data_IF_145324152141
#
_entry.id   IF_145324152141
#
_cell.length_a   1.000
_cell.length_b   1.000
_cell.length_c   1.000
_cell.angle_alpha   90.00
_cell.angle_beta   90.00
_cell.angle_gamma   90.00
#
_symmetry.space_group_name_H-M   'P 1'
#
loop_
_entity.id
_entity.type
_entity.pdbx_description
1 polymer ?
#
# COMPACT_ATOMS: atom_id res chain seq x y z
N UNK A 1 7.22 29.10 -17.49
CA UNK A 1 6.74 29.61 -15.62
C UNK A 1 5.41 29.46 -16.16
N UNK A 2 4.85 28.64 -15.46
CA UNK A 2 3.52 28.54 -15.62
C UNK A 2 2.87 27.16 -14.69
N UNK A 3 3.80 26.66 -13.77
CA UNK A 3 3.23 25.82 -12.62
C UNK A 3 2.81 26.64 -11.39
N UNK A 4 2.59 27.27 -11.31
CA UNK A 4 2.13 28.33 -10.00
C UNK A 4 0.55 28.41 -9.68
N UNK A 5 -0.01 27.99 -10.77
CA UNK A 5 -1.12 28.42 -10.84
C UNK A 5 -2.34 27.27 -10.30
N UNK A 6 -2.06 26.43 -10.63
CA UNK A 6 -3.10 25.11 -10.10
C UNK A 6 -2.81 24.96 -8.78
N UNK A 7 -2.35 25.23 -8.14
CA UNK A 7 -2.06 24.97 -6.29
C UNK A 7 -2.63 25.81 -5.68
N UNK A 8 -3.00 26.90 -6.38
CA UNK A 8 -4.02 27.91 -5.28
C UNK A 8 -5.47 27.29 -5.69
N UNK A 9 -6.36 26.58 -5.84
CA UNK A 9 -7.65 26.21 -5.90
C UNK A 9 -7.55 24.86 -4.93
N UNK A 10 -6.74 24.08 -4.39
CA UNK A 10 -6.79 23.57 -3.05
C UNK A 10 -7.16 23.35 -2.33
N UNK A 11 -6.48 25.09 -1.82
CA UNK A 11 -6.01 25.81 -0.48
C UNK A 11 -7.45 26.47 -0.39
N UNK A 12 -8.16 26.92 -0.77
CA UNK A 12 -9.60 28.11 -0.89
C UNK A 12 -10.56 27.41 -0.26
N UNK A 13 -10.85 25.89 -0.90
CA UNK A 13 -11.78 25.16 -0.37
C UNK A 13 -12.02 24.50 0.91
N UNK A 14 -10.05 24.24 1.42
CA UNK A 14 -10.46 24.00 3.25
C UNK A 14 -10.75 25.17 3.93
N UNK A 15 -10.79 26.23 4.12
CA UNK A 15 -10.75 27.68 4.74
C UNK A 15 -12.22 27.78 4.88
N UNK A 16 -12.84 27.41 4.10
CA UNK A 16 -14.49 27.80 4.13
C UNK A 16 -15.42 26.53 4.88
N UNK A 17 -14.91 25.54 4.93
CA UNK A 17 -15.73 24.50 6.21
C UNK A 17 -15.65 24.83 7.21
N UNK A 18 -14.63 25.86 8.16
CA UNK A 18 -14.19 25.89 9.43
C UNK A 18 -14.69 26.97 10.30
N UNK A 19 -16.35 27.62 9.76
CA UNK A 19 -16.94 28.23 10.29
C UNK A 19 -18.34 28.39 9.90
N UNK A 20 -18.89 27.12 10.13
CA UNK A 20 -20.65 26.60 10.93
C UNK A 20 -19.93 25.21 11.42
N UNK A 21 -19.42 25.43 12.80
CA UNK A 21 -20.05 25.16 14.12
C UNK A 21 -20.29 25.45 15.53
N UNK A 22 -21.37 26.51 15.68
CA UNK A 22 -21.76 26.09 17.06
C UNK A 22 -23.36 25.96 16.66
N UNK A 23 -23.52 25.26 17.43
CA UNK A 23 -24.86 24.92 18.39
C UNK A 23 -25.00 23.27 18.55
N UNK A 24 -24.11 22.99 19.74
CA UNK A 24 -25.04 22.31 21.01
C UNK A 24 -25.47 20.87 20.85
N UNK A 25 -24.47 19.67 22.29
CA UNK A 25 -25.07 19.20 23.08
C UNK A 25 -25.56 17.66 22.10
N UNK A 26 -24.73 16.11 22.62
CA UNK A 26 -25.53 15.74 23.75
C UNK A 26 -24.90 13.90 23.17
N UNK A 27 -23.91 13.34 23.83
CA UNK A 27 -23.52 12.01 24.29
C UNK A 27 -23.57 11.06 23.09
N UNK A 28 -22.12 10.22 23.35
CA UNK A 28 -21.10 8.76 22.79
C UNK A 28 -22.29 7.62 22.61
N UNK A 29 -22.37 6.85 22.01
CA UNK A 29 -21.36 6.12 21.33
C UNK A 29 -20.51 6.22 19.64
N UNK A 30 -19.74 6.12 19.60
CA UNK A 30 -18.68 5.72 18.26
C UNK A 30 -19.63 4.37 17.59
N UNK A 31 -20.40 4.76 17.17
CA UNK A 31 -20.60 3.53 15.21
C UNK A 31 -19.18 2.99 14.62
N UNK A 32 -18.59 2.04 15.26
CA UNK A 32 -18.13 1.48 14.38
C UNK A 32 -18.36 1.64 12.80
N UNK A 33 -18.00 2.54 12.23
CA UNK A 33 -18.40 1.88 10.27
C UNK A 33 -17.74 1.59 10.07
N UNK A 34 -17.83 0.33 10.20
CA UNK A 34 -17.79 -1.04 8.69
C UNK A 34 -17.49 -0.89 7.97
N UNK A 35 -15.86 -1.09 7.47
CA UNK A 35 -16.01 -1.29 5.86
C UNK A 35 -16.91 -1.80 5.15
N UNK A 36 -17.73 -1.08 4.37
CA UNK A 36 -18.29 -1.83 3.50
C UNK A 36 -17.78 -2.19 2.33
N UNK A 37 -18.22 -3.13 2.44
CA UNK A 37 -18.11 -4.02 0.83
C UNK A 37 -18.24 -3.59 -0.01
N UNK A 38 -17.84 -2.32 -0.60
CA UNK A 38 -17.84 -1.69 -1.90
C UNK A 38 -16.57 -1.95 -3.03
N UNK A 39 -16.89 -2.73 -3.80
CA UNK A 39 -16.22 -3.12 -5.23
C UNK A 39 -15.43 -1.77 -5.43
N UNK A 40 -14.38 -1.65 -5.23
CA UNK A 40 -13.81 -0.35 -5.95
C UNK A 40 -14.12 -0.61 -7.80
N UNK A 41 -15.10 -1.03 -8.79
CA UNK A 41 -15.50 -0.58 -9.64
C UNK A 41 -15.06 0.79 -9.62
N UNK A 42 -13.54 1.21 -10.21
CA UNK A 42 -12.55 2.98 -10.47
C UNK A 42 -12.08 2.69 -11.05
N UNK A 43 -12.29 3.60 -12.30
CA UNK A 43 -11.50 3.56 -13.35
C UNK A 43 -10.17 3.92 -12.23
N UNK A 44 -9.22 3.11 -12.81
CA UNK A 44 -7.97 2.97 -12.11
C UNK A 44 -7.04 1.82 -12.42
N UNK A 45 -5.73 1.78 -12.27
CA UNK A 45 -5.09 0.34 -12.46
C UNK A 45 -5.41 -0.48 -11.13
N UNK A 46 -5.22 -1.82 -11.12
CA UNK A 46 -4.82 -2.78 -10.44
C UNK A 46 -3.31 -3.32 -10.38
N UNK A 47 -2.95 -2.98 -9.42
CA UNK A 47 -1.54 -3.39 -9.46
C UNK A 47 -1.02 -4.94 -8.70
N UNK A 48 -0.52 -5.99 -9.32
CA UNK A 48 -0.26 -7.52 -9.38
C UNK A 48 1.13 -8.18 -9.91
N UNK A 49 1.81 -8.88 -8.91
CA UNK A 49 3.13 -9.54 -8.76
C UNK A 49 2.77 -10.66 -10.34
N UNK A 50 3.35 -10.82 -10.92
CA UNK A 50 2.77 -11.56 -12.15
C UNK A 50 3.32 -13.24 -11.33
N UNK A 51 3.43 -13.26 -10.48
CA UNK A 51 3.41 -14.64 -9.62
C UNK A 51 3.75 -14.66 -7.75
N UNK A 52 3.34 -15.36 -6.78
CA UNK A 52 3.36 -15.10 -5.85
C UNK A 52 5.17 -14.78 -5.81
N UNK A 53 5.97 -15.91 -6.63
CA UNK A 53 7.49 -16.17 -6.53
C UNK A 53 8.05 -15.11 -6.93
N UNK A 54 7.79 -14.08 -8.23
CA UNK A 54 7.89 -13.28 -8.43
C UNK A 54 8.25 -12.11 -7.40
N UNK A 55 7.06 -12.09 -6.27
CA UNK A 55 7.05 -11.03 -5.69
C UNK A 55 8.30 -11.63 -3.98
N UNK A 56 8.32 -12.82 -4.04
CA UNK A 56 9.34 -13.28 -3.46
C UNK A 56 10.87 -12.95 -3.61
N UNK A 57 11.21 -13.00 -4.97
CA UNK A 57 11.83 -13.06 -5.63
C UNK A 57 12.67 -12.00 -5.84
N UNK A 58 11.73 -10.63 -5.83
CA UNK A 58 12.19 -8.77 -5.63
C UNK A 58 11.93 -8.55 -3.98
N UNK A 59 11.42 -9.36 -3.22
CA UNK A 59 12.15 -9.42 -2.23
C UNK A 59 13.02 -10.05 -1.53
N UNK A 60 14.02 -11.04 -1.78
CA UNK A 60 14.60 -11.91 -1.49
C UNK A 60 16.03 -10.67 -1.77
N UNK A 61 15.77 -10.41 -3.01
CA UNK A 61 16.88 -9.53 -3.67
C UNK A 61 16.84 -7.88 -3.16
N UNK A 62 16.40 -7.93 -2.20
CA UNK A 62 16.39 -6.25 -1.74
C UNK A 62 15.75 -5.34 -2.80
N UNK A 63 14.59 -5.62 -3.82
CA UNK A 63 14.55 -4.67 -4.91
C UNK A 63 13.34 -3.77 -4.39
N UNK A 64 12.05 -4.81 -4.15
CA UNK A 64 11.16 -4.50 -2.81
C UNK A 64 11.19 -4.45 -1.94
N UNK A 65 10.39 -3.72 -0.62
CA UNK A 65 10.44 -3.76 0.72
C UNK A 65 8.76 -4.80 0.67
N UNK A 66 8.89 -5.39 1.81
CA UNK A 66 7.49 -6.09 1.58
C UNK A 66 7.24 -5.69 3.26
N UNK A 67 6.12 -5.01 3.72
CA UNK A 67 5.37 -4.77 5.16
C UNK A 67 4.21 -5.09 5.33
N UNK A 68 3.82 -5.24 6.73
CA UNK A 68 2.93 -6.07 7.03
C UNK A 68 2.51 -5.23 8.42
N UNK A 69 1.06 -4.65 8.65
CA UNK A 69 0.47 -3.86 9.68
C UNK A 69 -0.58 -4.51 9.84
N UNK A 70 -0.47 -4.72 10.98
CA UNK A 70 -1.61 -5.29 12.03
C UNK A 70 -1.88 -4.77 13.48
N UNK A 71 -2.67 -4.73 14.35
CA UNK A 71 -2.82 -4.14 15.58
C UNK A 71 -1.99 -2.82 16.26
N UNK A 72 -2.05 -1.92 14.55
CA UNK A 72 -1.23 -0.82 14.92
C UNK A 72 0.36 -0.44 15.36
N UNK A 73 0.98 -1.43 14.66
CA UNK A 73 2.13 -1.93 14.43
C UNK A 73 2.78 -2.36 13.26
N UNK A 74 3.76 -2.12 12.57
CA UNK A 74 4.10 -2.66 11.55
C UNK A 74 5.62 -3.35 11.60
N UNK A 75 5.89 -4.19 10.43
CA UNK A 75 6.87 -4.79 10.13
C UNK A 75 7.36 -5.05 9.00
N UNK A 76 8.55 -5.02 8.94
CA UNK A 76 9.21 -5.63 7.58
C UNK A 76 9.45 -6.81 7.57
N UNK A 77 9.71 -7.29 6.10
CA UNK A 77 10.06 -8.62 6.15
C UNK A 77 11.67 -8.38 5.53
N UNK A 78 12.32 -9.36 5.44
CA UNK A 78 13.61 -9.32 4.94
C UNK A 78 13.57 -11.05 4.81
N UNK A 79 14.75 -11.40 3.61
CA UNK A 79 15.04 -12.89 3.31
C UNK A 79 16.34 -13.12 4.47
N UNK A 80 16.34 -14.09 5.42
CA UNK A 80 17.27 -14.90 5.65
C UNK A 80 17.92 -15.85 4.99
N UNK A 81 19.70 -15.97 5.27
CA UNK A 81 20.18 -16.94 4.43
C UNK A 81 19.63 -18.19 4.42
N UNK A 82 19.19 -18.89 3.27
CA UNK A 82 18.68 -20.39 3.31
C UNK A 82 17.12 -20.03 2.93
N UNK A 83 16.43 -19.08 2.37
CA UNK A 83 15.13 -19.01 2.20
C UNK A 83 14.39 -18.86 3.14
N UNK A 84 14.38 -18.67 4.33
CA UNK A 84 13.92 -18.30 5.21
C UNK A 84 13.53 -17.04 5.66
N UNK A 85 12.07 -16.21 5.44
CA UNK A 85 11.13 -15.13 6.07
C UNK A 85 11.26 -14.73 6.87
N UNK A 86 11.77 -13.04 7.60
CA UNK A 86 11.75 -13.04 8.59
C UNK A 86 10.98 -11.92 9.06
N UNK A 87 10.38 -11.62 10.02
CA UNK A 87 9.74 -10.00 10.12
C UNK A 87 10.26 -9.36 11.19
N UNK A 88 10.77 -8.37 11.01
CA UNK A 88 10.94 -7.55 11.76
C UNK A 88 10.21 -6.27 12.51
N UNK A 89 10.19 -5.99 13.53
CA UNK A 89 9.77 -4.54 13.75
C UNK A 89 10.19 -3.21 13.53
N UNK A 90 9.11 -2.29 12.63
CA UNK A 90 9.83 -0.49 12.48
C UNK A 90 8.90 -0.08 12.81
N UNK A 91 9.34 1.16 13.04
CA UNK A 91 9.02 2.17 13.30
C UNK A 91 8.14 2.93 12.57
N UNK A 92 6.97 3.45 12.55
CA UNK A 92 5.62 4.21 11.27
C UNK A 92 6.67 4.91 10.51
N UNK A 93 8.13 5.76 11.80
CA UNK A 93 8.78 6.85 10.90
C UNK A 93 9.17 6.13 9.90
N UNK A 94 9.91 4.95 9.94
CA UNK A 94 10.84 4.16 9.04
C UNK A 94 9.98 3.52 8.35
N UNK A 95 8.82 3.62 7.96
CA UNK A 95 7.86 3.60 6.54
C UNK A 95 7.76 4.08 5.33
N UNK A 96 8.71 3.91 3.84
CA UNK A 96 8.36 5.18 3.11
C UNK A 96 7.00 5.64 2.73
N UNK A 97 7.09 6.82 2.47
CA UNK A 97 5.74 8.04 2.30
C UNK A 97 4.84 7.12 1.45
N UNK A 98 5.21 6.46 0.43
CA UNK A 98 4.79 6.07 -0.67
C UNK A 98 5.01 4.16 -0.54
N UNK A 99 3.80 3.50 -0.55
CA UNK A 99 4.19 1.87 -0.74
C UNK A 99 1.93 1.88 -1.11
N UNK A 100 2.30 0.60 -1.80
CA UNK A 100 1.27 0.05 -2.38
C UNK A 100 0.55 -1.04 -2.11
N UNK A 101 -0.68 -0.71 -1.01
CA UNK A 101 -1.52 -1.65 -1.04
C UNK A 101 -1.24 -3.28 -1.62
N UNK A 102 -1.01 -4.41 -0.67
CA UNK A 102 -1.75 -5.70 -1.20
C UNK A 102 -2.83 -6.08 -1.11
N UNK A 103 -3.48 -6.53 -2.34
CA UNK A 103 -4.93 -7.77 -1.65
C UNK A 103 -4.37 -9.29 -1.15
N UNK A 104 -4.49 -9.18 0.19
CA UNK A 104 -4.11 -10.94 0.79
C UNK A 104 -4.26 -12.13 -0.06
N UNK A 105 -4.99 -12.47 -1.30
CA UNK A 105 -4.56 -12.90 -1.96
C UNK A 105 -3.41 -13.23 -2.85
N UNK A 106 -2.94 -11.89 -3.12
CA UNK A 106 -1.29 -12.13 -3.95
C UNK A 106 -0.27 -12.19 -3.00
N UNK A 107 -0.31 -12.84 -1.98
CA UNK A 107 0.23 -12.80 -0.65
C UNK A 107 0.94 -13.70 -0.37
N UNK A 108 2.72 -14.09 -1.11
CA UNK A 108 3.30 -15.27 -0.82
C UNK A 108 2.73 -16.12 0.71
N UNK A 109 2.55 -17.60 0.54
CA UNK A 109 2.15 -17.89 2.13
C UNK A 109 3.42 -17.77 2.94
N UNK A 110 4.43 -18.28 2.79
CA UNK A 110 5.79 -17.98 2.82
C UNK A 110 6.06 -16.67 3.73
N UNK A 111 5.09 -15.70 3.03
CA UNK A 111 5.02 -14.31 3.99
C UNK A 111 4.10 -14.13 5.20
N UNK A 112 2.95 -14.89 4.40
CA UNK A 112 1.87 -15.33 5.90
C UNK A 112 2.43 -15.94 6.96
N UNK A 113 3.08 -16.96 6.42
CA UNK A 113 3.42 -17.98 8.00
C UNK A 113 4.38 -17.24 8.36
N UNK A 114 5.11 -16.00 7.82
CA UNK A 114 6.38 -15.90 8.74
C UNK A 114 5.93 -14.40 9.86
N UNK A 115 4.71 -14.22 8.99
CA UNK A 115 3.90 -13.12 9.33
C UNK A 115 3.21 -13.22 11.25
N UNK A 116 2.51 -14.88 11.03
CA UNK A 116 1.95 -15.33 12.15
C UNK A 116 2.48 -15.74 13.47
N UNK A 117 3.54 -16.37 12.93
CA UNK A 117 5.09 -16.23 13.96
C UNK A 117 5.59 -15.29 15.11
N UNK A 118 5.09 -13.94 14.40
CA UNK A 118 5.66 -12.70 15.20
C UNK A 118 4.35 -11.27 15.53
N UNK A 119 3.07 -12.14 14.91
CA UNK A 119 2.35 -10.67 15.26
C UNK A 119 1.44 -11.71 16.36
N UNK A 120 1.29 -11.44 17.73
CA UNK A 120 0.55 -11.77 18.64
C UNK A 120 -1.22 -11.93 18.22
N UNK A 121 -1.72 -10.66 17.51
CA UNK A 121 -2.80 -11.11 16.91
C UNK A 121 -3.00 -10.67 15.54
N UNK A 122 -2.78 -12.01 14.78
CA UNK A 122 -3.27 -12.08 13.50
C UNK A 122 -4.41 -12.31 12.65
N UNK A 123 -5.16 -11.03 13.22
CA UNK A 123 -6.09 -11.29 12.74
C UNK A 123 -6.35 -9.65 12.05
N UNK A 124 -6.77 -9.81 10.70
CA UNK A 124 -6.62 -8.96 9.24
C UNK A 124 -5.58 -7.86 8.93
N UNK A 125 -4.49 -8.42 9.31
CA UNK A 125 -3.56 -8.15 8.39
C UNK A 125 -3.33 -7.32 7.26
N UNK A 126 -3.11 -5.74 7.41
CA UNK A 126 -2.59 -5.33 5.73
C UNK A 126 -1.19 -5.70 5.40
N UNK A 127 -0.81 -5.82 4.14
CA UNK A 127 0.04 -5.85 3.74
C UNK A 127 0.52 -4.71 2.53
N UNK A 128 1.85 -4.43 2.89
CA UNK A 128 2.59 -3.07 1.51
C UNK A 128 3.68 -3.54 1.00
N UNK A 129 3.58 -3.39 0.00
CA UNK A 129 5.11 -3.52 -0.72
C UNK A 129 5.66 -1.82 -1.02
N UNK A 130 6.70 -1.69 -1.03
CA UNK A 130 7.74 -0.10 -1.60
C UNK A 130 8.37 -0.65 -2.88
N UNK A 131 8.27 0.09 -3.94
CA UNK A 131 8.89 -0.24 -5.01
C UNK A 131 9.88 0.76 -4.99
N UNK A 132 10.97 0.81 -6.00
CA UNK A 132 11.75 1.67 -6.27
C UNK A 132 11.87 2.37 -7.11
N UNK A 133 12.54 3.32 -7.29
CA UNK A 133 12.33 4.68 -8.48
C UNK A 133 12.08 4.07 -9.47
N UNK A 134 12.81 3.57 -9.98
CA UNK A 134 12.60 2.72 -11.68
C UNK A 134 11.20 1.65 -12.08
N UNK A 135 10.73 1.16 -11.12
CA UNK A 135 9.34 0.53 -11.34
C UNK A 135 8.55 2.24 -11.10
N UNK A 136 8.65 2.36 -10.27
CA UNK A 136 7.74 3.60 -10.21
C UNK A 136 7.72 4.68 -10.85
N UNK A 137 8.54 4.96 -11.40
CA UNK A 137 8.59 5.87 -13.02
C UNK A 137 7.88 5.12 -14.21
N UNK A 138 8.45 3.59 -14.42
CA UNK A 138 7.62 2.93 -14.97
C UNK A 138 6.24 2.93 -15.50
N UNK A 139 5.40 2.60 -13.87
CA UNK A 139 3.82 2.21 -13.77
C UNK A 139 3.24 3.95 -13.85
N UNK A 140 4.15 5.02 -13.63
CA UNK A 140 3.75 6.25 -13.75
C UNK A 140 3.66 6.69 -15.36
N UNK A 141 4.74 6.12 -16.33
CA UNK A 141 4.08 6.12 -17.89
C UNK A 141 3.16 5.67 -18.53
N UNK A 142 2.87 4.58 -17.82
CA UNK A 142 1.82 3.77 -18.47
C UNK A 142 0.71 4.37 -18.13
N UNK A 143 0.34 4.98 -16.78
CA UNK A 143 -0.65 5.76 -16.05
C UNK A 143 -0.71 6.71 -16.86
N UNK A 144 0.17 7.40 -17.55
CA UNK A 144 -0.50 8.39 -18.90
C UNK A 144 -0.06 8.34 -19.60
N UNK A 145 -0.12 7.05 -20.42
CA UNK A 145 -0.37 6.26 -21.75
C UNK A 145 -2.03 5.64 -21.93
N UNK A 146 -2.59 5.19 -20.60
CA UNK A 146 -3.73 4.88 -20.35
C UNK A 146 -4.44 4.76 -19.20
N UNK A 147 -5.58 4.97 -19.21
CA UNK A 147 -6.41 5.49 -18.30
C UNK A 147 -6.94 4.40 -17.63
N UNK A 148 -7.14 3.10 -17.79
CA UNK A 148 -7.33 1.69 -17.07
C UNK A 148 -6.41 0.76 -17.13
N UNK A 149 -6.41 -0.81 -16.37
CA UNK A 149 -5.82 -1.43 -16.91
C UNK A 149 -5.15 -2.51 -15.33
N UNK A 150 -4.61 -3.59 -15.88
CA UNK A 150 -3.88 -4.20 -14.88
C UNK A 150 -2.75 -4.16 -15.21
N UNK A 151 -2.02 -3.60 -13.98
CA UNK A 151 -0.10 -3.34 -13.88
C UNK A 151 0.40 -4.44 -13.59
N UNK A 152 1.04 -5.50 -14.00
CA UNK A 152 2.06 -6.84 -13.71
C UNK A 152 3.61 -5.93 -13.92
N UNK A 153 3.91 -6.56 -12.50
CA UNK A 153 5.65 -6.45 -12.40
C UNK A 153 5.88 -7.85 -12.45
N UNK A 154 6.59 -8.18 -12.94
CA UNK A 154 7.52 -9.57 -13.07
C UNK A 154 8.59 -9.86 -11.83
N UNK A 155 9.34 -11.01 -12.08
CA UNK A 155 10.16 -11.06 -11.25
C UNK A 155 11.87 -10.18 -11.24
N UNK A 156 12.08 -9.64 -12.39
CA UNK A 156 13.27 -8.89 -12.45
C UNK A 156 12.34 -7.36 -12.43
N UNK A 157 11.63 -7.23 -11.75
CA UNK A 157 10.79 -5.47 -11.83
C UNK A 157 10.15 -5.00 -13.01
N UNK A 158 10.65 -5.73 -14.34
CA UNK A 158 9.74 -4.95 -15.32
C UNK A 158 8.24 -4.78 -15.11
N UNK A 159 7.58 -3.81 -15.73
CA UNK A 159 6.52 -3.43 -15.86
C UNK A 159 5.85 -3.55 -16.85
N UNK A 160 4.70 -4.29 -17.02
CA UNK A 160 3.67 -4.88 -18.06
C UNK A 160 2.47 -4.07 -17.85
N UNK A 161 1.81 -4.01 -18.93
CA UNK A 161 -0.16 -4.16 -18.68
C UNK A 161 -0.23 -5.19 -19.27
N UNK A 162 -1.47 -5.59 -18.64
CA UNK A 162 -2.10 -6.95 -19.39
C UNK A 162 -3.27 -6.40 -19.94
#
# INVERSE_FOLDING_TARGET
REYAKSLKIVLDDLRQKVTDQKVKKSKTPSAYRKPSRARSSREGFALHFASESALEHLVGNNRVWFFMLSGGKSWRLAGHSGSTWRFFSVKRTEMPKQVYQLIGKDVPEGFVSAGKKVVADFSGPEYYVWLPSDIRTNISRIMEERTNGEIEIDQLGKVSVQ
#
